data_IF_710754820197
#
_entry.id   IF_710754820197
#
_cell.length_a   1.000
_cell.length_b   1.000
_cell.length_c   1.000
_cell.angle_alpha   90.00
_cell.angle_beta   90.00
_cell.angle_gamma   90.00
#
_symmetry.space_group_name_H-M   'P 1'
#
loop_
_entity.id
_entity.type
_entity.pdbx_description
1 polymer ?
#
# COMPACT_ATOMS: atom_id res chain seq x y z
N UNK A 1 -8.60 -54.62 -35.01
CA UNK A 1 -9.38 -54.94 -36.36
C UNK A 1 -10.78 -54.04 -36.47
N UNK A 2 -11.01 -53.70 -37.47
CA UNK A 2 -12.38 -52.88 -38.20
C UNK A 2 -12.64 -51.54 -37.30
N UNK A 3 -12.70 -50.70 -37.65
CA UNK A 3 -13.16 -50.01 -39.38
C UNK A 3 -14.51 -49.18 -39.24
N UNK A 4 -14.28 -47.80 -39.82
CA UNK A 4 -15.44 -46.64 -40.00
C UNK A 4 -17.21 -47.02 -40.22
N UNK A 5 -17.32 -45.41 -40.04
CA UNK A 5 -17.84 -44.67 -41.18
C UNK A 5 -18.88 -43.50 -41.05
N UNK A 6 -18.12 -42.85 -41.79
CA UNK A 6 -18.67 -41.18 -41.47
C UNK A 6 -20.61 -41.49 -42.63
N UNK A 7 -21.25 -40.57 -42.39
CA UNK A 7 -22.19 -40.15 -43.26
C UNK A 7 -22.35 -38.91 -43.02
N UNK A 8 -22.29 -38.09 -44.68
CA UNK A 8 -23.02 -36.99 -44.73
C UNK A 8 -24.40 -37.20 -45.59
N UNK A 9 -25.15 -35.91 -44.88
CA UNK A 9 -26.59 -35.53 -45.37
C UNK A 9 -26.98 -34.46 -45.76
N UNK A 10 -26.79 -34.33 -46.94
CA UNK A 10 -27.40 -32.94 -47.89
C UNK A 10 -28.41 -33.35 -48.11
N UNK A 11 -30.01 -31.96 -48.16
CA UNK A 11 -30.81 -32.13 -48.73
C UNK A 11 -31.45 -30.46 -48.56
N UNK A 12 -31.25 -29.13 -49.18
CA UNK A 12 -31.87 -28.86 -50.38
C UNK A 12 -33.10 -28.54 -49.67
N UNK A 13 -33.20 -27.33 -50.27
CA UNK A 13 -34.37 -26.04 -50.58
C UNK A 13 -35.93 -26.23 -50.36
N UNK A 14 -36.73 -25.57 -49.77
CA UNK A 14 -37.47 -24.47 -50.87
C UNK A 14 -38.00 -23.38 -49.94
N UNK A 15 -38.14 -22.04 -51.02
CA UNK A 15 -38.29 -20.49 -51.10
C UNK A 15 -39.94 -20.76 -50.35
N UNK A 16 -40.35 -19.47 -49.43
CA UNK A 16 -41.16 -18.79 -49.83
C UNK A 16 -41.32 -17.85 -49.36
N UNK A 17 -40.95 -16.68 -49.78
CA UNK A 17 -40.98 -15.27 -49.51
C UNK A 17 -42.08 -14.40 -49.02
N UNK A 18 -42.00 -14.04 -48.13
CA UNK A 18 -42.91 -13.37 -47.29
C UNK A 18 -42.04 -11.77 -46.83
N UNK A 19 -42.13 -10.79 -47.63
CA UNK A 19 -41.87 -9.48 -47.87
C UNK A 19 -42.01 -8.34 -46.60
N UNK A 20 -41.53 -8.14 -45.24
CA UNK A 20 -41.94 -7.98 -44.07
C UNK A 20 -40.66 -6.59 -44.09
N UNK A 21 -41.00 -5.70 -44.38
CA UNK A 21 -40.11 -4.41 -44.31
C UNK A 21 -39.78 -4.35 -42.83
N UNK A 22 -38.28 -5.18 -42.51
CA UNK A 22 -38.06 -4.57 -40.88
C UNK A 22 -36.80 -3.78 -40.85
N UNK A 23 -37.18 -2.10 -40.48
CA UNK A 23 -36.24 -1.31 -40.74
C UNK A 23 -35.28 -1.75 -39.43
N UNK A 24 -34.06 -2.08 -40.03
CA UNK A 24 -32.73 -1.56 -39.23
C UNK A 24 -32.21 -0.91 -38.47
N UNK A 25 -32.11 -1.34 -37.64
CA UNK A 25 -31.44 0.14 -36.49
C UNK A 25 -29.96 0.18 -37.15
N UNK A 26 -29.89 1.48 -37.64
CA UNK A 26 -28.09 1.59 -38.36
C UNK A 26 -27.21 1.78 -36.78
N UNK A 27 -26.52 0.26 -37.24
CA UNK A 27 -25.19 0.32 -36.30
C UNK A 27 -24.18 1.32 -36.64
N UNK A 28 -24.24 2.27 -36.04
CA UNK A 28 -22.72 3.11 -36.18
C UNK A 28 -22.13 2.43 -35.90
N UNK A 29 -21.06 1.98 -36.39
CA UNK A 29 -20.08 0.87 -36.06
C UNK A 29 -19.21 2.39 -35.43
N UNK A 30 -19.23 2.49 -34.00
CA UNK A 30 -17.98 3.14 -33.62
C UNK A 30 -16.54 2.51 -33.94
N UNK A 31 -16.14 2.95 -34.69
CA UNK A 31 -14.60 2.14 -35.13
C UNK A 31 -13.85 3.27 -34.28
N UNK A 32 -14.01 2.27 -33.20
CA UNK A 32 -12.35 2.10 -31.69
C UNK A 32 -11.11 2.51 -32.84
N UNK A 33 -11.11 3.86 -33.00
CA UNK A 33 -9.52 4.20 -33.72
C UNK A 33 -8.38 3.12 -33.11
N UNK A 34 -8.04 2.26 -33.58
CA UNK A 34 -6.86 1.61 -32.83
C UNK A 34 -5.84 2.44 -32.72
N UNK A 35 -5.40 2.97 -31.32
CA UNK A 35 -4.48 3.99 -31.35
C UNK A 35 -3.25 3.28 -31.43
N UNK A 36 -2.57 3.72 -32.08
CA UNK A 36 -1.58 3.10 -32.72
C UNK A 36 -0.53 3.20 -31.15
N UNK A 37 -0.08 2.22 -31.42
CA UNK A 37 0.52 1.84 -30.02
C UNK A 37 1.82 3.07 -29.71
N UNK A 38 2.06 3.58 -28.52
CA UNK A 38 3.23 4.81 -28.86
C UNK A 38 4.21 4.18 -28.35
N UNK A 39 4.86 3.76 -29.43
CA UNK A 39 6.28 3.08 -28.98
C UNK A 39 7.28 3.80 -28.81
N UNK A 40 6.92 5.09 -27.72
CA UNK A 40 8.49 6.02 -27.90
C UNK A 40 8.82 6.26 -26.51
N UNK A 41 10.01 6.35 -26.27
CA UNK A 41 10.79 6.47 -24.91
C UNK A 41 11.18 8.10 -24.80
N UNK A 42 11.31 9.03 -24.09
CA UNK A 42 11.80 10.03 -23.72
C UNK A 42 12.92 10.48 -22.67
N UNK A 43 13.92 10.89 -23.20
CA UNK A 43 15.28 11.12 -22.78
C UNK A 43 15.23 12.33 -21.15
N UNK A 44 15.45 11.55 -20.16
CA UNK A 44 15.55 12.74 -19.06
C UNK A 44 16.67 13.90 -19.45
N UNK A 45 17.80 13.17 -20.13
CA UNK A 45 19.05 14.23 -20.27
C UNK A 45 19.64 12.98 -21.38
N UNK A 46 20.95 14.23 -22.14
CA UNK A 46 21.76 13.62 -22.81
C UNK A 46 22.35 11.85 -22.42
N UNK A 47 22.06 11.24 -23.61
CA UNK A 47 22.14 9.58 -23.68
C UNK A 47 23.53 9.35 -24.76
N UNK A 48 23.96 8.36 -24.62
CA UNK A 48 24.82 7.61 -25.45
C UNK A 48 23.85 6.29 -26.09
N UNK A 49 24.48 6.13 -27.10
CA UNK A 49 23.79 4.80 -27.30
C UNK A 49 24.49 3.91 -27.56
N UNK A 50 24.45 2.65 -27.32
CA UNK A 50 25.25 1.53 -26.88
C UNK A 50 24.90 0.20 -27.52
N UNK A 51 25.84 -1.12 -27.93
CA UNK A 51 25.61 -2.36 -28.32
C UNK A 51 25.11 -3.37 -27.47
N UNK A 52 24.59 -4.70 -27.86
CA UNK A 52 23.67 -5.10 -26.86
C UNK A 52 25.29 -5.69 -25.91
N UNK A 53 26.44 -5.66 -25.85
CA UNK A 53 27.31 -5.44 -25.05
C UNK A 53 27.65 -4.67 -23.70
N UNK A 54 27.17 -3.37 -24.23
CA UNK A 54 27.16 -1.99 -23.78
C UNK A 54 28.01 -1.56 -23.46
N UNK A 55 28.76 -1.89 -24.63
CA UNK A 55 29.98 -0.22 -25.67
C UNK A 55 29.08 0.43 -26.18
N UNK A 56 29.79 1.58 -25.53
CA UNK A 56 29.50 2.63 -26.87
C UNK A 56 29.42 2.64 -28.37
N UNK A 57 28.49 3.02 -29.35
CA UNK A 57 28.55 2.97 -30.57
C UNK A 57 29.45 4.16 -31.02
N UNK A 58 30.60 3.61 -31.97
CA UNK A 58 30.92 4.57 -33.01
C UNK A 58 29.75 5.24 -34.04
N UNK A 59 28.87 4.84 -34.33
CA UNK A 59 28.06 4.86 -35.29
C UNK A 59 26.89 4.29 -34.91
N UNK A 60 25.49 5.45 -35.31
CA UNK A 60 24.07 5.06 -35.34
C UNK A 60 23.47 4.98 -36.34
N UNK A 61 22.34 4.05 -37.04
CA UNK A 61 21.78 4.20 -37.81
C UNK A 61 22.59 5.24 -39.00
N UNK A 62 23.61 4.68 -39.31
CA UNK A 62 24.54 5.31 -40.10
C UNK A 62 25.11 6.75 -40.48
N UNK A 63 25.33 7.34 -38.55
CA UNK A 63 25.96 8.50 -38.53
C UNK A 63 26.36 8.27 -37.21
N UNK A 64 27.63 8.93 -36.95
CA UNK A 64 28.31 9.24 -35.55
C UNK A 64 27.62 10.08 -34.87
N UNK A 65 26.71 11.39 -35.42
CA UNK A 65 26.12 12.39 -34.34
C UNK A 65 25.14 11.54 -33.81
N UNK A 66 24.62 10.99 -34.05
CA UNK A 66 23.31 9.80 -33.24
C UNK A 66 23.49 8.70 -32.88
N UNK A 67 25.27 8.70 -32.02
CA UNK A 67 25.29 8.06 -30.86
C UNK A 67 25.34 8.63 -29.51
N UNK A 68 25.02 10.01 -29.59
CA UNK A 68 24.33 10.95 -28.69
C UNK A 68 23.55 11.30 -29.04
N UNK A 69 22.35 11.01 -28.18
CA UNK A 69 21.21 11.42 -28.33
C UNK A 69 21.15 13.03 -27.05
N UNK A 70 20.47 13.89 -27.32
CA UNK A 70 20.02 15.16 -26.32
C UNK A 70 18.41 14.42 -25.75
N UNK A 71 19.00 15.67 -24.54
CA UNK A 71 17.80 15.85 -23.43
C UNK A 71 16.22 15.91 -24.12
N UNK A 72 15.07 15.85 -24.03
CA UNK A 72 14.33 15.52 -24.79
C UNK A 72 13.81 14.77 -25.83
N UNK A 73 14.85 14.44 -26.14
CA UNK A 73 14.86 13.68 -27.33
C UNK A 73 13.49 12.71 -27.28
N UNK A 74 12.57 12.26 -28.37
CA UNK A 74 11.94 10.91 -28.08
C UNK A 74 12.27 10.39 -29.47
N UNK A 75 12.80 8.56 -28.84
CA UNK A 75 13.37 7.65 -30.15
C UNK A 75 12.00 6.51 -29.73
N UNK A 76 11.88 5.90 -30.58
CA UNK A 76 11.49 4.62 -30.58
C UNK A 76 12.31 3.47 -29.78
N UNK A 77 11.08 2.59 -29.38
CA UNK A 77 11.52 1.64 -28.65
C UNK A 77 11.58 -0.26 -29.56
N UNK A 78 11.51 -1.39 -29.01
CA UNK A 78 11.79 -2.40 -29.60
C UNK A 78 10.92 -3.46 -28.49
N UNK A 79 9.77 -4.10 -28.73
CA UNK A 79 9.16 -4.90 -27.25
C UNK A 79 7.89 -4.13 -27.18
N UNK A 80 7.19 -4.88 -26.18
CA UNK A 80 5.83 -4.15 -25.87
C UNK A 80 5.71 -3.78 -24.21
N UNK A 81 5.13 -3.47 -23.77
CA UNK A 81 4.75 -2.87 -22.66
C UNK A 81 4.21 -3.88 -21.80
N UNK A 82 4.60 -4.46 -20.76
CA UNK A 82 4.13 -5.58 -19.92
C UNK A 82 3.07 -5.83 -18.97
N UNK A 83 2.63 -6.34 -17.98
CA UNK A 83 1.88 -5.94 -16.72
C UNK A 83 3.09 -6.57 -15.82
N UNK A 84 3.23 -6.14 -14.74
CA UNK A 84 3.98 -6.67 -13.35
C UNK A 84 2.74 -7.70 -12.65
N UNK A 85 2.56 -8.78 -12.38
CA UNK A 85 2.42 -9.66 -11.74
C UNK A 85 2.49 -9.88 -10.22
N UNK A 86 3.65 -10.15 -10.39
CA UNK A 86 4.51 -10.69 -9.01
C UNK A 86 5.62 -9.91 -8.72
N UNK A 87 6.80 -9.78 -9.56
CA UNK A 87 8.08 -9.42 -8.93
C UNK A 87 7.71 -7.67 -9.42
N UNK A 88 9.09 -7.22 -8.30
CA UNK A 88 9.20 -5.77 -8.41
C UNK A 88 10.15 -5.62 -9.24
N UNK A 89 10.02 -4.70 -10.13
CA UNK A 89 11.14 -4.45 -11.45
C UNK A 89 11.52 -2.80 -10.98
N UNK A 90 12.84 -3.34 -11.35
CA UNK A 90 13.47 -1.76 -11.00
C UNK A 90 13.06 -0.62 -11.80
N UNK A 91 13.15 -0.73 -12.83
CA UNK A 91 12.28 0.56 -13.68
C UNK A 91 10.82 0.02 -14.15
N UNK A 92 9.90 0.62 -13.64
CA UNK A 92 8.31 0.51 -13.91
C UNK A 92 7.32 1.55 -14.49
N UNK A 93 6.58 1.20 -15.13
CA UNK A 93 5.37 2.70 -15.31
C UNK A 93 3.89 2.03 -13.89
N UNK A 94 3.74 3.09 -13.89
CA UNK A 94 2.27 3.29 -12.82
C UNK A 94 1.17 4.06 -13.86
N UNK A 95 -0.13 3.45 -13.48
CA UNK A 95 -1.16 3.75 -14.04
C UNK A 95 -1.88 5.03 -13.22
N UNK A 96 -1.98 5.90 -13.23
CA UNK A 96 -2.58 6.69 -12.27
C UNK A 96 -4.11 6.62 -12.07
N UNK A 97 -4.66 5.97 -12.52
CA UNK A 97 -5.79 5.82 -12.33
C UNK A 97 -6.71 4.92 -11.10
N UNK A 98 -5.38 3.51 -11.76
CA UNK A 98 -5.74 1.99 -10.96
C UNK A 98 -4.29 1.88 -10.44
N UNK A 99 -3.35 2.16 -10.33
CA UNK A 99 -2.14 2.14 -9.48
C UNK A 99 -1.69 1.08 -10.32
N UNK A 100 -1.86 -0.05 -11.64
CA UNK A 100 -1.40 -0.80 -12.24
C UNK A 100 0.10 -1.22 -12.45
N UNK A 101 0.83 -2.01 -12.33
CA UNK A 101 2.57 -1.53 -12.37
C UNK A 101 2.39 -2.30 -14.14
N UNK A 102 3.24 -1.94 -14.59
CA UNK A 102 3.48 -2.15 -16.20
C UNK A 102 5.12 -1.91 -16.27
N UNK A 103 5.61 -2.85 -17.04
CA UNK A 103 7.22 -2.28 -17.41
C UNK A 103 7.79 -2.54 -18.78
N UNK A 104 8.56 -2.20 -19.38
CA UNK A 104 8.90 -2.15 -20.58
C UNK A 104 10.47 -3.25 -20.03
N UNK A 105 10.25 -4.61 -21.05
CA UNK A 105 11.45 -5.03 -20.72
C UNK A 105 12.72 -4.71 -21.30
N UNK A 106 13.86 -4.86 -20.25
CA UNK A 106 15.06 -4.07 -20.35
C UNK A 106 16.10 -5.31 -20.09
N UNK A 107 17.34 -4.88 -20.89
CA UNK A 107 18.06 -5.87 -20.88
C UNK A 107 18.84 -5.38 -19.62
N UNK A 108 19.29 -6.15 -18.84
CA UNK A 108 20.81 -5.80 -18.18
C UNK A 108 22.11 -5.92 -18.24
N UNK A 109 23.33 -5.17 -18.73
CA UNK A 109 24.46 -5.30 -18.86
C UNK A 109 25.34 -4.93 -17.53
N UNK A 110 26.27 -5.60 -17.08
CA UNK A 110 27.05 -4.86 -16.19
C UNK A 110 26.14 -3.85 -15.15
N UNK A 111 25.19 -5.03 -14.57
CA UNK A 111 24.87 -4.03 -14.03
C UNK A 111 23.92 -3.09 -13.95
N UNK A 112 23.93 -2.11 -15.03
CA UNK A 112 22.88 -1.40 -15.90
C UNK A 112 21.70 -2.07 -16.86
N UNK A 113 20.51 -1.21 -16.42
CA UNK A 113 19.65 -1.71 -17.47
C UNK A 113 19.28 -0.81 -18.50
N UNK A 114 19.15 -1.48 -19.91
CA UNK A 114 19.00 -0.59 -21.40
C UNK A 114 17.74 -1.34 -22.24
N UNK A 115 17.37 -0.30 -22.34
CA UNK A 115 16.00 -0.62 -23.28
C UNK A 115 16.81 -0.81 -24.79
N UNK A 116 16.07 -1.36 -25.87
CA UNK A 116 16.37 -1.34 -27.08
C UNK A 116 15.60 -0.28 -27.83
N UNK A 117 16.46 0.20 -28.11
CA UNK A 117 16.07 1.55 -29.56
C UNK A 117 16.17 0.86 -31.08
N UNK A 118 16.02 -0.29 -31.36
CA UNK A 118 16.21 -0.53 -32.85
C UNK A 118 17.82 -0.54 -33.59
N UNK A 119 17.74 -1.40 -34.61
CA UNK A 119 19.10 -0.69 -35.15
C UNK A 119 20.54 -1.10 -34.82
N UNK A 120 20.44 -2.38 -34.16
CA UNK A 120 21.42 -2.66 -32.66
C UNK A 120 21.93 -1.86 -31.49
N UNK A 121 21.19 -0.47 -31.51
CA UNK A 121 21.04 0.62 -30.56
C UNK A 121 20.38 0.02 -28.93
N UNK A 122 21.05 0.42 -28.33
CA UNK A 122 20.43 0.31 -26.49
C UNK A 122 20.97 1.45 -25.81
N UNK A 123 19.88 2.20 -25.11
CA UNK A 123 20.21 3.42 -24.20
C UNK A 123 20.00 2.80 -22.85
N UNK A 124 20.48 3.47 -21.61
CA UNK A 124 20.69 3.53 -20.35
C UNK A 124 19.15 3.72 -20.03
N UNK A 125 18.12 2.80 -18.76
CA UNK A 125 17.04 3.28 -18.33
C UNK A 125 17.16 4.35 -18.11
N UNK A 126 18.18 4.69 -16.82
CA UNK A 126 18.04 5.89 -16.32
C UNK A 126 18.15 6.97 -16.85
N UNK A 127 18.26 7.39 -18.04
CA UNK A 127 18.05 8.07 -18.98
C UNK A 127 16.91 8.58 -19.45
N UNK A 128 15.93 7.82 -18.93
CA UNK A 128 14.53 7.67 -19.41
C UNK A 128 13.97 8.34 -18.53
N UNK A 129 12.71 9.20 -19.04
CA UNK A 129 11.84 9.65 -18.32
C UNK A 129 10.32 9.27 -18.39
N UNK A 130 10.26 8.65 -19.38
CA UNK A 130 8.74 8.77 -19.97
C UNK A 130 8.99 7.17 -20.86
N UNK A 131 8.03 6.48 -21.12
CA UNK A 131 7.50 5.46 -22.21
C UNK A 131 6.10 5.50 -22.24
N UNK A 132 5.80 5.20 -23.67
CA UNK A 132 4.38 5.09 -24.22
C UNK A 132 3.52 6.38 -23.60
N UNK A 133 4.61 7.84 -23.29
CA UNK A 133 3.73 8.65 -22.71
C UNK A 133 3.37 9.09 -20.76
N UNK A 134 3.57 7.88 -20.90
CA UNK A 134 3.84 7.65 -19.37
C UNK A 134 5.32 7.82 -18.31
N UNK A 135 4.76 8.59 -17.56
CA UNK A 135 6.24 8.59 -16.58
C UNK A 135 6.80 7.11 -16.23
N UNK A 136 8.55 7.59 -16.10
CA UNK A 136 8.91 6.02 -15.70
C UNK A 136 9.56 6.33 -14.36
N UNK A 137 9.11 5.28 -13.30
CA UNK A 137 9.04 5.23 -11.92
C UNK A 137 10.37 4.12 -11.55
N UNK A 138 11.23 4.22 -11.07
CA UNK A 138 12.49 3.29 -10.33
C UNK A 138 12.30 2.78 -8.89
N UNK A 139 12.50 1.72 -8.88
CA UNK A 139 12.74 1.18 -7.36
C UNK A 139 13.28 1.47 -6.32
N UNK A 140 14.84 2.12 -7.08
CA UNK A 140 15.89 2.14 -6.90
C UNK A 140 16.55 3.11 -7.11
N UNK A 141 16.94 4.81 -6.29
CA UNK A 141 17.96 5.24 -7.28
C UNK A 141 18.97 5.68 -6.34
N UNK A 142 20.19 6.16 -6.79
CA UNK A 142 21.54 6.76 -5.88
C UNK A 142 21.19 8.19 -5.69
N UNK A 143 21.31 8.88 -4.86
CA UNK A 143 21.48 10.23 -4.37
C UNK A 143 22.80 10.46 -4.28
N UNK A 144 23.52 11.90 -3.82
CA UNK A 144 24.95 12.61 -3.68
C UNK A 144 24.86 13.68 -2.77
N UNK A 145 25.40 13.21 -1.52
CA UNK A 145 25.14 14.58 -0.62
C UNK A 145 26.27 15.45 -1.25
N UNK A 146 25.68 16.74 -1.05
CA UNK A 146 26.03 18.01 -0.99
C UNK A 146 25.58 19.11 -0.23
N UNK A 147 26.50 19.32 0.76
CA UNK A 147 25.78 20.61 1.75
C UNK A 147 26.45 21.78 1.57
N UNK A 148 26.29 22.92 1.54
CA UNK A 148 27.42 23.94 1.51
C UNK A 148 28.16 24.36 2.35
N UNK A 149 29.23 24.68 2.41
CA UNK A 149 30.14 25.53 3.67
C UNK A 149 29.95 26.28 4.49
N UNK A 150 29.11 26.74 4.46
CA UNK A 150 28.42 27.42 5.24
C UNK A 150 27.30 26.70 6.29
N UNK A 151 26.62 26.08 5.96
CA UNK A 151 25.64 25.45 6.59
C UNK A 151 26.39 24.16 7.77
N UNK A 152 25.53 23.83 8.90
CA UNK A 152 25.59 22.67 9.91
C UNK A 152 25.94 21.62 9.13
N UNK A 153 26.62 20.13 9.04
CA UNK A 153 26.71 18.87 8.38
C UNK A 153 25.83 18.35 8.70
N UNK A 154 25.00 17.94 7.57
CA UNK A 154 23.78 17.14 7.50
C UNK A 154 23.96 16.07 8.36
N UNK A 155 23.24 15.53 9.00
CA UNK A 155 22.66 14.12 10.39
C UNK A 155 21.47 13.46 9.83
N UNK A 156 21.94 12.07 10.00
CA UNK A 156 20.50 11.08 10.04
C UNK A 156 20.15 11.20 11.26
N UNK A 157 19.10 10.28 11.77
CA UNK A 157 18.79 10.06 13.20
C UNK A 157 18.45 11.42 14.36
N UNK A 158 17.91 11.14 15.51
CA UNK A 158 17.66 11.98 16.29
C UNK A 158 18.36 12.11 17.87
N UNK A 159 18.83 12.51 18.34
CA UNK A 159 19.58 12.29 19.79
C UNK A 159 20.70 11.48 20.20
N UNK A 160 20.97 10.53 20.06
CA UNK A 160 22.09 10.06 20.57
C UNK A 160 22.56 9.25 19.35
N UNK A 161 21.47 8.64 18.64
CA UNK A 161 21.38 8.05 17.31
C UNK A 161 21.98 8.68 16.09
N UNK A 162 22.22 9.97 16.10
CA UNK A 162 22.26 11.21 15.58
C UNK A 162 23.90 10.98 14.66
N UNK A 163 23.74 10.30 13.45
CA UNK A 163 25.04 10.19 12.16
C UNK A 163 25.11 11.23 11.79
N UNK A 164 26.27 11.72 11.69
CA UNK A 164 27.01 13.24 10.99
C UNK A 164 26.90 12.64 9.22
N UNK A 165 26.57 13.06 8.50
CA UNK A 165 26.93 12.77 6.74
C UNK A 165 27.91 13.31 6.25
N UNK A 166 29.64 12.51 5.54
CA UNK A 166 30.45 13.58 5.27
C UNK A 166 29.77 13.92 3.82
N UNK A 167 29.88 15.17 3.19
CA UNK A 167 29.93 15.76 1.88
C UNK A 167 30.45 14.54 0.83
N UNK A 168 29.79 14.34 -0.59
CA UNK A 168 29.82 13.78 -1.58
C UNK A 168 29.42 11.93 -1.16
N UNK A 169 29.07 12.07 0.19
CA UNK A 169 28.64 10.15 0.36
C UNK A 169 27.53 9.71 -0.67
N UNK A 170 27.29 9.09 -0.93
CA UNK A 170 26.57 8.19 -2.19
C UNK A 170 25.27 7.33 -0.99
N UNK A 171 23.71 7.65 -1.21
CA UNK A 171 22.99 6.80 -0.52
C UNK A 171 21.97 6.21 -1.93
N UNK A 172 21.46 4.90 -1.45
CA UNK A 172 20.79 4.51 -2.52
C UNK A 172 19.03 4.69 -1.89
N UNK A 173 18.49 5.08 -2.18
CA UNK A 173 17.25 5.79 -1.93
C UNK A 173 15.80 4.85 -3.24
N UNK A 174 14.76 4.79 -2.22
CA UNK A 174 13.68 3.60 -2.82
C UNK A 174 12.75 4.62 -2.59
N UNK A 175 12.20 6.00 -2.07
CA UNK A 175 10.90 6.80 -1.52
C UNK A 175 11.12 8.13 -1.70
N UNK A 176 10.06 8.63 -1.75
CA UNK A 176 9.76 10.17 -1.36
C UNK A 176 8.99 10.74 -0.42
N UNK A 177 9.02 11.52 0.44
CA UNK A 177 8.01 12.24 0.66
C UNK A 177 7.67 13.81 0.57
N UNK A 178 6.41 13.79 0.35
CA UNK A 178 5.75 14.70 -0.60
C UNK A 178 5.17 15.41 0.36
N UNK A 179 4.73 16.45 0.02
CA UNK A 179 3.45 17.74 0.42
C UNK A 179 2.35 17.34 0.11
N UNK A 180 2.32 17.04 -1.71
CA UNK A 180 1.60 16.60 -2.90
C UNK A 180 1.83 16.16 -3.86
N UNK A 181 1.28 15.61 -4.83
CA UNK A 181 2.01 14.65 -5.60
C UNK A 181 2.04 15.69 -6.54
N UNK A 182 2.56 16.74 -6.67
CA UNK A 182 3.64 17.77 -7.34
C UNK A 182 5.07 17.20 -7.12
N UNK A 183 5.77 16.74 -7.87
CA UNK A 183 7.13 16.68 -7.82
C UNK A 183 7.91 17.59 -7.55
N UNK A 184 7.37 18.50 -7.47
CA UNK A 184 8.12 19.99 -6.74
C UNK A 184 8.16 20.38 -5.42
N UNK A 185 7.43 19.53 -5.11
CA UNK A 185 6.67 19.16 -3.14
C UNK A 185 7.65 18.30 -2.59
N UNK A 186 8.43 17.80 -3.17
CA UNK A 186 9.37 16.86 -2.34
C UNK A 186 10.27 16.99 -1.62
N UNK A 187 9.77 16.63 -0.15
CA UNK A 187 10.75 16.82 0.97
C UNK A 187 11.75 16.08 1.16
N UNK A 188 11.82 14.94 1.01
CA UNK A 188 13.14 13.89 1.18
C UNK A 188 12.94 12.83 0.92
N UNK A 189 14.32 12.25 0.72
CA UNK A 189 14.14 10.73 0.01
C UNK A 189 14.38 9.80 1.05
N UNK A 190 13.95 8.41 1.16
CA UNK A 190 13.86 7.64 2.15
C UNK A 190 14.97 6.84 1.74
N UNK A 191 16.32 6.37 2.47
CA UNK A 191 17.31 5.80 2.60
C UNK A 191 16.69 3.95 2.34
N UNK A 192 17.09 3.66 1.17
CA UNK A 192 16.73 2.19 1.11
C UNK A 192 17.58 0.97 2.38
N UNK A 193 16.64 0.07 2.28
CA UNK A 193 16.80 -0.50 3.69
C UNK A 193 16.54 -0.17 4.60
N UNK A 194 16.15 1.04 5.08
CA UNK A 194 15.88 1.88 6.51
C UNK A 194 14.19 1.78 6.65
N UNK A 195 13.57 1.62 7.70
CA UNK A 195 12.30 2.14 7.95
C UNK A 195 11.67 3.76 7.83
N UNK A 196 12.75 4.94 8.25
CA UNK A 196 12.42 6.36 8.99
C UNK A 196 13.76 6.73 8.85
N UNK A 197 14.95 6.46 7.87
CA UNK A 197 15.90 7.38 7.71
C UNK A 197 15.99 8.02 6.36
N UNK A 198 15.50 9.08 6.51
CA UNK A 198 15.37 10.20 5.67
C UNK A 198 17.00 11.28 5.04
N UNK A 199 16.63 11.68 3.90
CA UNK A 199 17.49 12.54 3.44
C UNK A 199 16.90 14.08 2.82
N UNK A 200 16.98 15.30 3.50
CA UNK A 200 16.42 16.11 2.67
C UNK A 200 16.88 16.21 1.44
N UNK A 201 15.46 16.72 0.51
CA UNK A 201 16.20 17.31 -1.03
C UNK A 201 17.01 18.26 -1.34
N UNK A 202 17.09 18.92 0.13
CA UNK A 202 18.11 20.31 -0.02
C UNK A 202 19.78 19.95 0.19
N UNK A 203 19.66 18.50 0.49
CA UNK A 203 21.10 18.12 1.19
C UNK A 203 21.50 17.29 -0.36
N UNK A 204 20.82 16.74 -1.19
CA UNK A 204 21.54 16.13 -2.26
C UNK A 204 21.50 17.13 -3.74
N UNK A 205 22.76 16.60 -4.46
CA UNK A 205 23.74 17.37 -5.09
C UNK A 205 22.54 17.20 -6.34
N UNK A 206 21.86 16.63 -6.96
CA UNK A 206 20.73 16.21 -8.00
C UNK A 206 19.56 15.99 -7.27
N UNK A 207 18.36 16.03 -8.14
CA UNK A 207 17.09 15.48 -7.61
C UNK A 207 17.25 14.15 -8.77
N UNK A 208 16.57 12.93 -8.44
CA UNK A 208 16.86 11.83 -8.78
C UNK A 208 15.52 12.03 -10.05
N UNK A 209 15.83 11.69 -11.30
CA UNK A 209 15.40 12.05 -12.51
C UNK A 209 14.06 11.00 -13.07
N UNK A 210 14.12 10.01 -12.44
CA UNK A 210 12.71 8.89 -12.04
C UNK A 210 11.94 9.46 -11.43
N UNK A 211 10.75 9.23 -11.14
CA UNK A 211 9.72 9.10 -10.27
C UNK A 211 10.03 7.78 -8.97
N UNK A 212 10.03 7.91 -8.08
CA UNK A 212 10.07 7.16 -7.32
C UNK A 212 8.55 7.28 -6.20
N UNK A 213 8.41 6.02 -5.90
CA UNK A 213 7.08 6.26 -4.98
C UNK A 213 6.75 7.29 -3.51
N UNK A 214 6.24 7.18 -3.42
CA UNK A 214 5.57 8.17 -2.42
C UNK A 214 5.64 7.26 -1.01
N UNK A 215 6.51 6.99 -0.24
CA UNK A 215 6.93 6.91 1.17
C UNK A 215 4.93 7.10 2.30
N UNK A 216 5.17 5.78 2.79
CA UNK A 216 3.50 5.30 3.46
C UNK A 216 4.19 4.99 4.57
N UNK A 217 3.89 5.33 5.78
CA UNK A 217 4.56 4.58 6.80
C UNK A 217 3.31 3.63 7.32
N UNK A 218 2.23 3.31 6.67
CA UNK A 218 0.91 2.39 6.45
C UNK A 218 1.25 1.44 4.95
N UNK A 219 0.65 0.69 5.56
CA UNK A 219 0.16 -0.73 4.01
C UNK A 219 -1.04 -0.09 4.16
N UNK A 220 -1.76 0.24 2.27
CA UNK A 220 -2.73 0.85 1.88
C UNK A 220 -3.10 -0.95 1.17
N UNK A 221 -4.71 -0.59 0.91
CA UNK A 221 -5.06 -1.95 0.01
C UNK A 221 -6.07 -0.98 -0.72
N UNK A 222 -6.33 -1.32 -1.78
CA UNK A 222 -7.61 -1.29 -2.61
C UNK A 222 -8.38 -2.05 -3.29
N UNK A 223 -9.70 -1.96 -2.66
CA UNK A 223 -10.98 -2.79 -3.03
C UNK A 223 -11.27 -2.86 -4.14
N UNK A 224 -11.59 -4.39 -4.22
CA UNK A 224 -11.57 -4.77 -5.90
C UNK A 224 -13.15 -5.11 -6.09
N UNK A 225 -14.23 -4.98 -5.17
CA UNK A 225 -15.51 -5.46 -5.32
C UNK A 225 -16.05 -4.58 -3.65
N UNK A 226 -16.76 -4.30 -3.43
CA UNK A 226 -17.93 -4.31 -2.64
C UNK A 226 -17.55 -4.72 -1.47
N UNK A 227 -17.12 -4.30 -0.34
CA UNK A 227 -16.28 -5.61 1.10
C UNK A 227 -17.28 -5.07 1.99
N UNK A 228 -17.53 -6.13 3.16
CA UNK A 228 -18.15 -6.34 4.00
C UNK A 228 -17.45 -5.55 5.35
N UNK A 229 -17.49 -5.09 6.45
CA UNK A 229 -17.08 -5.37 7.43
C UNK A 229 -17.01 -6.61 8.57
N UNK A 230 -15.77 -6.55 9.43
CA UNK A 230 -16.33 -8.12 10.13
C UNK A 230 -15.31 -7.70 11.68
N UNK A 231 -15.83 -8.20 13.18
CA UNK A 231 -15.39 -7.94 14.26
C UNK A 231 -13.96 -9.37 14.45
N UNK A 232 -13.43 -9.03 15.66
CA UNK A 232 -12.29 -10.00 15.64
C UNK A 232 -12.76 -12.01 16.11
N UNK A 233 -14.28 -11.90 15.88
CA UNK A 233 -15.03 -13.24 16.02
C UNK A 233 -15.58 -13.99 14.80
N UNK A 234 -14.32 -13.07 13.32
CA UNK A 234 -15.25 -13.38 11.80
C UNK A 234 -16.30 -13.47 11.42
N UNK A 235 -17.13 -12.28 12.69
CA UNK A 235 -18.67 -12.18 12.02
C UNK A 235 -18.63 -11.04 11.37
N UNK A 236 -19.55 -10.76 10.75
CA UNK A 236 -20.31 -9.64 9.92
C UNK A 236 -20.58 -8.15 10.85
N UNK A 237 -19.82 -7.15 10.98
CA UNK A 237 -20.55 -6.05 11.65
C UNK A 237 -21.71 -5.86 11.04
N UNK A 238 -22.89 -5.39 11.94
CA UNK A 238 -24.16 -5.12 11.68
C UNK A 238 -23.83 -3.42 11.89
N UNK A 239 -24.00 -2.64 10.93
CA UNK A 239 -23.50 -1.45 11.47
C UNK A 239 -25.11 -0.86 10.66
N UNK A 240 -25.43 0.21 11.35
CA UNK A 240 -26.64 1.05 11.58
C UNK A 240 -27.18 2.00 10.28
N UNK A 241 -26.24 1.79 9.57
CA UNK A 241 -26.48 2.45 8.74
C UNK A 241 -26.15 2.13 6.87
N UNK A 242 -26.64 2.63 5.98
CA UNK A 242 -26.53 2.20 4.59
C UNK A 242 -24.66 1.97 4.20
N UNK A 243 -23.68 2.15 4.63
CA UNK A 243 -22.53 2.20 4.79
C UNK A 243 -21.67 1.26 5.32
N UNK A 244 -22.23 -0.30 5.43
CA UNK A 244 -21.60 -1.30 5.89
C UNK A 244 -20.72 -1.50 4.60
N UNK A 245 -20.36 -0.83 3.81
CA UNK A 245 -19.78 -1.15 2.84
C UNK A 245 -18.59 -0.55 2.17
N UNK A 246 -17.31 -1.08 1.90
CA UNK A 246 -16.61 -0.09 1.18
C UNK A 246 -16.84 -0.35 -0.39
N UNK A 247 -16.84 0.92 -0.94
CA UNK A 247 -17.08 0.42 -2.20
C UNK A 247 -15.73 -0.05 -3.20
N UNK A 248 -15.89 -0.35 -4.39
CA UNK A 248 -14.91 -0.85 -5.52
C UNK A 248 -14.20 0.27 -5.74
N UNK A 249 -12.95 0.00 -5.81
CA UNK A 249 -12.30 1.14 -5.86
C UNK A 249 -11.17 2.38 -5.13
N UNK A 250 -12.01 2.27 -3.79
CA UNK A 250 -11.63 2.49 -1.80
C UNK A 250 -10.23 2.06 -1.94
N UNK A 251 -9.25 3.22 -1.48
CA UNK A 251 -8.29 2.85 -0.89
C UNK A 251 -8.23 3.29 0.82
N UNK A 252 -7.65 1.89 1.42
CA UNK A 252 -7.60 2.47 2.46
C UNK A 252 -6.49 1.70 3.59
N UNK A 253 -5.84 2.76 4.39
CA UNK A 253 -4.70 1.96 5.28
C UNK A 253 -5.34 0.83 6.08
N UNK A 254 -4.18 0.21 6.09
CA UNK A 254 -4.11 -1.34 7.18
C UNK A 254 -3.31 -1.66 7.71
N UNK A 255 -3.02 -2.00 9.31
CA UNK A 255 -2.52 -1.98 10.48
C UNK A 255 -1.80 -3.44 10.17
N UNK A 256 -2.40 -4.50 10.27
CA UNK A 256 -2.39 -5.78 10.40
C UNK A 256 -2.90 -6.51 9.60
N UNK A 257 -2.35 -7.89 8.97
CA UNK A 257 -2.69 -9.01 8.09
C UNK A 257 -2.60 -10.36 9.38
N UNK A 258 -3.65 -10.40 9.28
CA UNK A 258 -4.32 -12.18 10.35
C UNK A 258 -5.56 -12.75 10.00
N UNK A 259 -5.14 -14.42 9.77
CA UNK A 259 -6.14 -15.27 10.36
C UNK A 259 -7.55 -14.82 10.92
N UNK A 260 -8.61 -14.56 10.76
CA UNK A 260 -9.87 -15.21 11.61
C UNK A 260 -10.59 -16.06 11.07
N UNK A 261 -11.02 -16.89 12.17
CA UNK A 261 -12.14 -18.35 12.13
C UNK A 261 -13.10 -17.31 11.53
N UNK A 262 -14.43 -17.78 10.31
CA UNK A 262 -15.19 -17.22 10.01
C UNK A 262 -16.46 -18.41 10.57
N UNK A 263 -17.26 -18.24 11.18
CA UNK A 263 -17.85 -19.23 11.61
C UNK A 263 -19.45 -19.38 10.87
N UNK A 264 -19.63 -18.75 9.85
CA UNK A 264 -20.74 -18.86 8.61
C UNK A 264 -19.95 -20.03 7.57
N UNK A 265 -18.89 -19.98 7.41
CA UNK A 265 -17.86 -20.33 6.59
C UNK A 265 -17.51 -21.76 6.95
N UNK A 266 -17.00 -21.86 8.54
CA UNK A 266 -16.49 -22.81 8.56
C UNK A 266 -15.21 -23.50 8.78
N UNK A 267 -14.54 -21.80 7.96
CA UNK A 267 -12.87 -21.98 7.77
C UNK A 267 -12.33 -20.59 8.28
N UNK A 268 -10.78 -20.94 8.47
CA UNK A 268 -9.98 -19.59 8.58
C UNK A 268 -9.74 -18.82 7.42
N UNK A 269 -10.01 -17.67 7.22
CA UNK A 269 -9.27 -16.56 6.17
C UNK A 269 -9.06 -16.05 6.29
N UNK A 270 -7.93 -14.79 5.86
CA UNK A 270 -7.29 -13.75 6.09
C UNK A 270 -7.77 -12.47 5.95
N UNK A 271 -7.71 -11.59 6.83
CA UNK A 271 -8.08 -10.10 6.82
C UNK A 271 -6.94 -9.05 7.15
N UNK A 272 -7.42 -8.19 6.85
CA UNK A 272 -7.01 -6.45 6.94
C UNK A 272 -7.55 -6.45 8.55
N UNK A 273 -6.75 -5.68 9.07
CA UNK A 273 -7.18 -4.29 10.13
C UNK A 273 -6.84 -3.61 9.86
N UNK A 274 -7.97 -2.64 9.40
CA UNK A 274 -8.29 -1.26 9.51
C UNK A 274 -8.16 -0.41 10.34
N UNK A 275 -6.82 0.34 9.77
CA UNK A 275 -5.97 1.59 10.49
C UNK A 275 -7.13 2.24 11.42
N UNK A 276 -7.64 3.09 10.98
CA UNK A 276 -8.12 4.13 11.63
C UNK A 276 -9.85 3.30 12.58
N UNK A 277 -9.72 2.12 12.91
CA UNK A 277 -10.66 1.21 12.99
C UNK A 277 -11.66 1.68 15.15
N UNK A 278 -10.49 2.13 15.20
CA UNK A 278 -10.72 2.78 16.86
C UNK A 278 -10.52 4.65 17.11
N UNK A 279 -9.94 5.11 15.81
CA UNK A 279 -10.06 6.72 16.29
C UNK A 279 -11.43 7.49 16.09
N UNK A 280 -11.77 7.70 16.83
CA UNK A 280 -13.45 8.56 16.43
C UNK A 280 -13.18 10.08 16.02
N UNK A 281 -12.13 10.66 15.72
CA UNK A 281 -11.87 12.09 15.16
C UNK A 281 -10.88 12.58 14.17
N UNK A 282 -10.82 11.54 13.30
CA UNK A 282 -10.02 11.57 12.22
C UNK A 282 -10.96 11.37 11.07
N UNK A 283 -12.19 10.66 11.69
CA UNK A 283 -13.45 10.04 11.83
C UNK A 283 -14.73 11.12 11.23
N UNK A 284 -15.00 12.32 11.32
CA UNK A 284 -15.87 13.01 10.03
C UNK A 284 -15.83 11.94 9.03
N UNK A 285 -15.14 11.56 8.21
CA UNK A 285 -15.13 10.36 6.96
C UNK A 285 -15.47 9.42 7.74
N UNK A 286 -14.60 8.78 8.62
CA UNK A 286 -15.06 7.71 8.96
C UNK A 286 -15.72 6.70 9.91
N UNK A 287 -16.49 7.79 10.52
CA UNK A 287 -17.86 7.95 11.80
C UNK A 287 -19.17 7.72 10.60
N UNK A 288 -18.97 8.60 9.49
CA UNK A 288 -19.63 8.89 8.45
C UNK A 288 -19.93 7.15 7.46
N UNK A 289 -18.63 6.52 7.66
CA UNK A 289 -18.76 5.01 6.96
C UNK A 289 -19.26 4.05 8.12
N UNK A 290 -18.79 4.50 9.43
CA UNK A 290 -18.94 2.76 10.00
C UNK A 290 -20.65 3.37 11.28
N UNK A 291 -20.98 4.64 11.14
CA UNK A 291 -22.15 4.57 12.35
C UNK A 291 -22.08 4.97 13.43
N UNK A 292 -22.81 5.42 14.32
CA UNK A 292 -22.65 6.08 15.76
C UNK A 292 -22.07 4.82 16.58
N UNK A 293 -22.09 3.30 16.27
CA UNK A 293 -22.11 2.27 17.06
C UNK A 293 -20.80 1.53 16.90
N UNK A 294 -19.61 2.78 16.73
CA UNK A 294 -18.11 2.84 16.92
C UNK A 294 -17.20 1.91 17.57
N UNK A 295 -18.41 1.32 18.74
CA UNK A 295 -18.03 1.29 20.18
C UNK A 295 -17.63 -0.61 19.82
N UNK A 296 -17.85 -1.83 19.17
CA UNK A 296 -17.56 -2.85 19.29
C UNK A 296 -16.09 -3.85 18.80
N UNK A 297 -15.27 -2.78 18.74
CA UNK A 297 -13.51 -3.39 18.88
C UNK A 297 -13.28 -2.96 17.46
N UNK A 298 -12.19 -3.64 17.03
CA UNK A 298 -11.54 -3.12 16.13
C UNK A 298 -12.61 -3.51 14.51
N UNK A 299 -12.06 -3.10 13.44
CA UNK A 299 -12.97 -3.82 12.10
C UNK A 299 -11.53 -3.77 11.11
N UNK A 300 -12.33 -5.60 10.78
CA UNK A 300 -11.57 -6.51 9.44
C UNK A 300 -12.34 -5.92 8.39
N UNK A 301 -11.21 -6.48 7.55
CA UNK A 301 -11.99 -6.92 6.06
C UNK A 301 -11.34 -7.69 5.32
N UNK A 302 -11.96 -8.60 4.53
CA UNK A 302 -11.19 -10.34 3.69
C UNK A 302 -9.90 -9.37 3.10
N UNK A 303 -8.90 -9.98 3.37
CA UNK A 303 -7.69 -9.74 2.05
C UNK A 303 -7.96 -10.37 0.92
N UNK A 304 -8.71 -11.01 0.59
CA UNK A 304 -9.79 -11.34 -0.50
C UNK A 304 -10.40 -10.77 -1.41
N UNK A 305 -10.97 -9.57 -1.11
CA UNK A 305 -11.72 -8.41 -1.39
C UNK A 305 -10.83 -7.17 -1.71
N UNK A 306 -9.59 -7.50 -1.38
CA UNK A 306 -8.72 -6.41 -2.30
C UNK A 306 -7.43 -6.62 -2.67
N UNK A 307 -6.25 -5.81 -2.61
CA UNK A 307 -5.32 -6.02 -3.85
C UNK A 307 -4.23 -4.90 -2.74
N UNK A 308 -3.22 -5.25 -2.55
CA UNK A 308 -2.12 -4.56 -1.97
C UNK A 308 -1.74 -2.90 -3.26
N UNK A 309 -1.71 -1.91 -2.48
CA UNK A 309 -1.81 -0.63 -3.45
C UNK A 309 -0.47 -0.02 -3.24
N UNK A 310 0.27 0.29 -1.74
CA UNK A 310 1.21 0.60 -1.41
C UNK A 310 1.73 0.67 -0.34
N UNK A 311 2.81 1.04 0.28
CA UNK A 311 3.34 0.67 2.15
C UNK A 311 4.38 -0.34 2.20
N UNK A 312 4.49 -0.66 3.46
CA UNK A 312 5.35 -1.94 3.73
C UNK A 312 4.03 -2.78 3.55
N UNK A 313 4.85 -4.29 2.85
CA UNK A 313 4.05 -5.51 2.78
C UNK A 313 3.94 -6.15 4.31
N UNK A 314 2.49 -6.68 4.40
CA UNK A 314 2.44 -7.49 6.02
C UNK A 314 2.33 -8.74 5.64
N UNK A 315 3.06 -9.13 6.79
CA UNK A 315 3.14 -10.87 6.88
C UNK A 315 1.62 -11.36 8.12
N UNK A 316 1.17 -12.15 7.30
CA UNK A 316 -0.28 -12.88 8.41
C UNK A 316 0.68 -13.03 9.83
N UNK A 317 0.27 -12.75 11.06
CA UNK A 317 0.69 -13.25 12.28
C UNK A 317 0.38 -13.99 12.76
N UNK A 318 -0.42 -14.69 12.49
CA UNK A 318 -0.64 -15.92 13.44
C UNK A 318 -1.12 -17.34 11.99
N UNK A 319 -1.36 -18.38 12.09
CA UNK A 319 -2.08 -19.53 11.03
C UNK A 319 -3.56 -19.55 11.10
N UNK A 320 -4.44 -20.35 10.38
CA UNK A 320 -5.52 -20.60 10.24
C UNK A 320 -5.55 -21.48 11.65
N UNK A 321 -5.37 -22.58 12.06
CA UNK A 321 -5.33 -23.33 13.14
C UNK A 321 -4.80 -22.84 14.54
N UNK A 322 -4.42 -21.37 14.56
CA UNK A 322 -4.54 -20.51 15.66
C UNK A 322 -5.72 -19.47 15.34
N UNK A 323 -6.24 -19.55 14.98
CA UNK A 323 -7.66 -18.89 14.29
C UNK A 323 -8.49 -19.44 15.03
N UNK A 324 -8.69 -20.76 14.40
CA UNK A 324 -9.65 -21.82 14.65
C UNK A 324 -9.58 -21.84 16.11
N UNK A 325 -8.46 -22.13 16.97
CA UNK A 325 -8.25 -22.69 18.40
C UNK A 325 -8.68 -21.31 19.29
N UNK A 326 -8.17 -19.96 18.84
CA UNK A 326 -8.60 -18.88 19.04
C UNK A 326 -10.08 -18.29 19.04
N UNK A 327 -11.17 -19.00 18.31
CA UNK A 327 -12.53 -18.77 18.20
C UNK A 327 -13.04 -19.64 19.35
N UNK A 328 -12.75 -20.15 20.04
CA UNK A 328 -13.62 -21.07 20.92
C UNK A 328 -13.93 -20.05 21.95
N UNK A 329 -15.10 -20.33 22.96
CA UNK A 329 -15.34 -19.53 24.08
C UNK A 329 -14.39 -19.67 24.87
N UNK A 330 -14.17 -18.23 25.33
CA UNK A 330 -13.17 -17.65 26.39
C UNK A 330 -12.65 -18.96 27.86
N UNK A 331 -12.07 -19.18 28.29
CA UNK A 331 -11.97 -20.10 29.73
C UNK A 331 -11.90 -19.00 30.58
N UNK A 332 -11.88 -19.47 31.85
CA UNK A 332 -11.70 -18.60 32.66
C UNK A 332 -9.95 -18.23 32.98
N UNK A 333 -9.22 -19.04 32.50
CA UNK A 333 -7.37 -18.91 32.23
C UNK A 333 -7.55 -17.63 31.36
N UNK A 334 -8.91 -17.58 30.12
CA UNK A 334 -8.23 -16.43 29.18
C UNK A 334 -8.96 -15.34 29.54
N UNK A 335 -9.82 -15.01 30.95
CA UNK A 335 -10.45 -14.22 31.30
C UNK A 335 -9.59 -13.76 32.22
N UNK A 336 -8.50 -14.21 32.59
CA UNK A 336 -7.61 -13.83 34.43
C UNK A 336 -6.73 -12.85 33.55
N UNK A 337 -5.97 -12.13 32.82
CA UNK A 337 -5.53 -11.75 32.17
C UNK A 337 -6.20 -10.19 31.92
N UNK A 338 -7.57 -10.27 31.51
CA UNK A 338 -7.97 -9.17 31.15
C UNK A 338 -8.97 -8.44 32.84
N UNK A 339 -9.14 -9.45 33.49
CA UNK A 339 -9.34 -8.89 35.01
C UNK A 339 -8.33 -8.57 35.53
N UNK A 340 -7.18 -8.90 35.54
CA UNK A 340 -5.99 -7.98 36.46
C UNK A 340 -6.01 -6.71 35.73
N UNK A 341 -6.25 -6.31 34.56
CA UNK A 341 -6.22 -4.84 33.92
C UNK A 341 -7.38 -4.02 34.24
N UNK A 342 -8.62 -4.92 34.54
CA UNK A 342 -9.91 -4.08 34.92
C UNK A 342 -9.69 -3.69 36.90
N UNK A 343 -8.94 -4.61 37.52
CA UNK A 343 -8.65 -4.44 38.92
C UNK A 343 -8.09 -2.98 39.22
N UNK A 344 -7.27 -2.82 38.17
CA UNK A 344 -6.15 -1.67 37.84
C UNK A 344 -7.36 -0.37 37.76
N UNK A 345 -8.77 -0.04 37.28
CA UNK A 345 -9.19 0.67 36.87
C UNK A 345 -9.32 1.90 38.30
N UNK A 346 -9.34 1.76 39.45
CA UNK A 346 -8.84 3.03 40.85
C UNK A 346 -7.83 4.04 40.17
N UNK A 347 -6.69 3.13 40.27
CA UNK A 347 -5.89 4.05 40.01
C UNK A 347 -5.32 4.78 38.30
N UNK A 348 -5.43 3.92 37.38
CA UNK A 348 -5.86 4.27 35.88
C UNK A 348 -6.97 5.66 36.01
N UNK A 349 -8.13 5.67 36.50
CA UNK A 349 -9.08 6.61 36.87
C UNK A 349 -8.65 7.93 37.43
N UNK A 350 -7.58 7.81 38.66
CA UNK A 350 -6.95 8.86 38.78
C UNK A 350 -5.71 9.92 37.71
N UNK A 351 -5.60 9.09 36.78
CA UNK A 351 -4.93 9.99 35.27
C UNK A 351 -5.52 10.58 35.02
N UNK A 352 -6.39 9.41 34.05
CA UNK A 352 -7.75 9.95 33.43
C UNK A 352 -8.65 11.35 33.90
N UNK A 353 -8.55 11.41 35.16
CA UNK A 353 -9.62 12.53 35.59
C UNK A 353 -8.65 13.63 35.71
N UNK A 354 -7.25 13.51 35.87
CA UNK A 354 -6.42 14.71 35.85
C UNK A 354 -6.68 15.28 34.89
N UNK A 355 -6.64 15.14 33.04
CA UNK A 355 -6.91 15.33 31.84
C UNK A 355 -8.02 14.89 31.27
N UNK A 356 -9.65 15.07 31.72
CA UNK A 356 -10.61 14.49 30.99
C UNK A 356 -10.77 14.65 29.84
N UNK A 357 -10.49 15.36 29.18
CA UNK A 357 -10.88 15.78 28.06
C UNK A 357 -9.93 15.07 26.44
N UNK A 358 -8.76 14.96 27.14
CA UNK A 358 -7.72 14.09 26.53
C UNK A 358 -8.56 12.49 25.87
N UNK A 359 -7.65 12.27 24.26
CA UNK A 359 -8.11 11.51 23.60
C UNK A 359 -7.62 10.28 24.13
N UNK A 360 -6.74 9.82 24.97
CA UNK A 360 -6.91 8.65 25.82
C UNK A 360 -7.14 8.65 27.01
N UNK A 361 -8.03 9.44 27.17
CA UNK A 361 -8.68 9.32 28.59
C UNK A 361 -10.33 8.82 28.20
N UNK A 362 -10.42 9.47 27.08
CA UNK A 362 -11.35 8.94 26.47
C UNK A 362 -11.49 8.05 25.85
N UNK A 363 -10.52 7.44 25.18
CA UNK A 363 -10.49 5.82 24.85
C UNK A 363 -10.13 4.95 26.33
N UNK A 364 -9.36 5.27 26.82
CA UNK A 364 -9.67 4.69 27.80
C UNK A 364 -10.22 4.28 28.27
N UNK A 365 -11.43 5.05 28.79
CA UNK A 365 -12.97 5.05 29.75
C UNK A 365 -13.90 4.21 28.45
N UNK A 366 -13.46 4.21 27.47
CA UNK A 366 -14.27 3.29 26.06
C UNK A 366 -13.76 2.04 26.50
N UNK A 367 -12.53 1.90 26.34
CA UNK A 367 -11.82 0.17 26.34
C UNK A 367 -12.27 -0.47 27.80
N UNK A 368 -12.31 0.20 28.88
CA UNK A 368 -12.79 -0.28 30.03
C UNK A 368 -14.09 -0.71 30.07
N UNK A 369 -15.50 0.07 30.14
CA UNK A 369 -16.17 -0.53 29.63
C UNK A 369 -16.52 -1.65 28.66
N UNK A 370 -16.01 -1.63 27.46
CA UNK A 370 -16.18 -2.80 26.59
C UNK A 370 -15.39 -4.00 27.17
N UNK A 371 -14.26 -3.60 28.08
CA UNK A 371 -13.42 -4.67 29.03
C UNK A 371 -14.50 -5.38 30.10
N UNK A 372 -15.26 -4.60 30.17
CA UNK A 372 -16.70 -5.45 31.92
C UNK A 372 -17.89 -5.60 30.81
N UNK A 373 -17.90 -5.52 29.36
CA UNK A 373 -19.15 -6.27 29.05
C UNK A 373 -18.09 -7.58 28.41
N UNK A 374 -17.29 -7.52 28.02
CA UNK A 374 -16.11 -8.85 27.20
C UNK A 374 -16.26 -9.70 28.30
N UNK A 375 -15.68 -9.41 29.18
CA UNK A 375 -15.39 -10.11 30.31
C UNK A 375 -16.79 -11.07 31.36
N UNK A 376 -17.92 -10.35 31.45
CA UNK A 376 -19.16 -10.61 31.68
C UNK A 376 -19.90 -11.88 30.67
N UNK A 377 -19.65 -11.82 29.41
CA UNK A 377 -20.04 -12.01 28.62
C UNK A 377 -19.71 -13.80 28.37
N UNK A 378 -20.84 -14.86 28.53
CA UNK A 378 -21.10 -16.16 28.33
C UNK A 378 -20.51 -17.05 27.31
N UNK A 379 -20.53 -15.72 26.05
CA UNK A 379 -20.39 -16.45 24.30
C UNK A 379 -19.05 -15.22 23.93
N UNK A 380 -18.24 -14.42 25.12
CA UNK A 380 -16.84 -14.13 24.64
C UNK A 380 -15.62 -15.26 24.10
N UNK A 381 -15.35 -15.28 23.00
CA UNK A 381 -13.90 -16.12 22.50
C UNK A 381 -12.75 -15.37 23.30
N UNK A 382 -11.68 -16.59 22.89
CA UNK A 382 -10.43 -15.93 23.41
C UNK A 382 -9.68 -15.18 22.36
N UNK A 383 -10.36 -14.83 21.19
CA UNK A 383 -9.71 -14.18 20.62
C UNK A 383 -10.41 -13.03 20.65
N UNK A 384 -11.49 -12.46 21.18
CA UNK A 384 -11.84 -11.34 21.57
C UNK A 384 -11.33 -10.82 23.18
N UNK A 385 -11.13 -11.54 23.98
CA UNK A 385 -10.54 -11.28 25.21
C UNK A 385 -9.10 -10.87 25.04
N UNK A 386 -8.18 -11.35 24.01
CA UNK A 386 -7.17 -11.16 23.96
C UNK A 386 -7.02 -9.96 23.21
N UNK A 387 -8.20 -9.28 22.31
CA UNK A 387 -7.99 -8.15 21.88
C UNK A 387 -8.63 -7.27 22.36
N UNK A 388 -9.45 -6.78 23.48
CA UNK A 388 -9.92 -6.16 24.60
C UNK A 388 -8.90 -6.20 25.43
N UNK A 389 -8.12 -6.83 25.90
CA UNK A 389 -6.82 -7.29 26.60
C UNK A 389 -5.87 -6.10 26.38
N UNK A 390 -5.42 -6.60 24.90
CA UNK A 390 -4.60 -5.63 24.65
C UNK A 390 -4.95 -4.49 24.48
N UNK A 391 -6.16 -3.61 24.06
CA UNK A 391 -6.82 -2.26 23.44
C UNK A 391 -6.85 -2.18 25.32
N UNK A 392 -6.94 -2.52 25.94
CA UNK A 392 -7.24 -1.66 27.59
C UNK A 392 -5.78 -1.53 28.00
N UNK A 393 -4.82 -2.64 27.94
CA UNK A 393 -3.20 -2.31 28.45
C UNK A 393 -2.68 -0.92 27.58
N UNK A 394 -3.16 -0.75 26.33
CA UNK A 394 -2.32 0.09 25.85
C UNK A 394 -3.26 1.58 25.69
N UNK A 395 -4.55 1.61 26.42
CA UNK A 395 -5.25 2.56 26.54
C UNK A 395 -4.85 3.16 27.84
N UNK A 396 -4.95 2.31 29.16
CA UNK A 396 -4.21 2.37 30.43
C UNK A 396 -2.81 3.08 30.71
N UNK A 397 -1.93 2.44 29.68
CA UNK A 397 -0.06 3.05 29.49
C UNK A 397 -0.17 4.02 28.56
N UNK A 398 -1.01 4.66 27.73
CA UNK A 398 -1.64 5.65 27.17
C UNK A 398 -1.88 6.83 28.23
N UNK A 399 -2.52 6.46 29.19
CA UNK A 399 -3.20 7.53 30.08
C UNK A 399 -2.01 7.99 31.21
N UNK A 400 -1.38 7.02 31.50
CA UNK A 400 -0.50 7.27 33.06
C UNK A 400 0.45 7.82 32.45
N UNK A 401 0.97 7.55 30.58
CA UNK A 401 2.02 8.42 30.75
C UNK A 401 1.91 9.68 29.93
N UNK A 402 0.35 10.06 29.50
CA UNK A 402 0.28 11.44 29.53
C UNK A 402 0.71 12.29 30.46
N UNK A 403 1.94 12.97 30.32
CA UNK A 403 1.99 14.26 30.66
C UNK A 403 1.37 15.49 30.77
N UNK A 404 1.04 16.41 31.83
CA UNK A 404 0.39 17.46 32.13
C UNK A 404 0.99 18.48 30.77
N UNK A 405 2.30 18.67 30.55
CA UNK A 405 2.92 20.00 29.61
C UNK A 405 2.65 19.64 28.13
N UNK A 406 1.72 18.65 27.96
CA UNK A 406 1.71 18.86 26.37
C UNK A 406 0.58 19.85 25.84
N UNK A 407 1.37 20.90 25.20
CA UNK A 407 0.47 22.17 24.61
C UNK A 407 -0.48 21.60 23.81
N UNK A 408 -1.62 23.03 23.24
CA UNK A 408 -2.55 22.27 22.89
C UNK A 408 -2.62 21.94 21.40
N UNK A 409 -0.99 22.28 20.58
CA UNK A 409 -0.93 21.50 19.99
C UNK A 409 -0.25 20.06 19.09
N UNK A 410 -0.36 19.43 20.47
CA UNK A 410 -0.34 18.02 20.43
C UNK A 410 -1.46 17.10 20.97
N UNK A 411 -2.80 17.65 20.67
CA UNK A 411 -3.68 17.26 20.44
C UNK A 411 -4.46 16.74 19.35
N UNK A 412 -4.18 16.83 18.32
CA UNK A 412 -4.32 16.24 17.08
C UNK A 412 -3.88 14.66 16.68
N UNK A 413 -2.45 14.67 17.29
CA UNK A 413 -1.69 13.64 16.56
C UNK A 413 -1.35 12.59 17.68
N UNK A 414 -2.25 11.34 17.25
CA UNK A 414 -1.75 10.10 16.87
C UNK A 414 -0.78 9.34 17.96
N UNK A 415 -1.11 9.87 19.72
CA UNK A 415 -0.18 9.17 20.51
C UNK A 415 -1.02 8.17 21.16
N UNK A 416 -2.14 7.63 20.69
CA UNK A 416 -2.53 5.94 21.13
C UNK A 416 -1.75 5.13 19.85
N UNK A 417 -2.35 5.71 18.75
CA UNK A 417 -1.83 4.68 17.54
C UNK A 417 -0.46 3.97 17.71
N UNK A 418 0.79 4.93 18.06
CA UNK A 418 1.75 4.36 18.45
C UNK A 418 1.93 3.13 19.66
N UNK A 419 1.08 2.93 20.36
CA UNK A 419 0.33 2.40 21.45
C UNK A 419 0.01 0.71 21.27
N UNK A 420 -1.47 1.26 20.05
CA UNK A 420 -1.79 0.30 19.84
C UNK A 420 -0.87 -0.95 18.61
N UNK A 421 0.60 0.03 17.87
CA UNK A 421 1.27 -0.88 17.46
C UNK A 421 2.39 -1.78 17.96
N UNK A 422 2.63 -1.14 19.45
CA UNK A 422 3.25 -1.86 20.06
C UNK A 422 2.83 -2.97 21.31
N UNK A 423 1.53 -2.97 20.81
CA UNK A 423 1.00 -4.19 21.37
C UNK A 423 1.41 -5.63 21.13
N UNK A 424 1.59 -6.41 22.40
CA UNK A 424 2.61 -7.83 22.32
C UNK A 424 2.00 -8.72 21.08
N UNK A 425 0.50 -8.42 20.70
CA UNK A 425 -0.20 -9.21 19.78
C UNK A 425 0.17 -8.60 18.44
N UNK A 426 -0.17 -7.36 18.38
CA UNK A 426 0.93 -7.00 17.20
C UNK A 426 2.32 -6.50 16.96
N UNK A 427 3.38 -6.77 17.41
CA UNK A 427 4.80 -6.58 17.77
C UNK A 427 5.30 -7.97 16.77
N UNK A 428 4.62 -9.33 18.14
CA UNK A 428 5.51 -10.84 17.38
C UNK A 428 6.08 -10.96 15.94
N UNK A 429 5.53 -10.35 15.20
CA UNK A 429 5.59 -10.72 13.63
C UNK A 429 6.13 -9.86 12.93
N UNK A 430 6.83 -8.71 13.07
CA UNK A 430 7.19 -7.30 12.49
C UNK A 430 8.76 -7.39 11.84
N UNK A 431 9.31 -9.13 12.32
CA UNK A 431 10.61 -9.16 11.68
C UNK A 431 10.44 -9.98 9.94
#
# INVERSE_FOLDING_TARGET
MKVIKKVILVAVMSSLTLATLISLPSFTSNTVAATIPNNRLKLAHGAYVYNKYGQRLTTYRGSSAKTRLSKGTTVSFVGSVEPIERDSKRFFLMDSDNYNQSWLPYKEIKGSCYYNIGAGGYIKAVNVSEIAGKSLYTSEATVKIKYYKDRKPYSIGTGKDKTIIKNNKTFKVDRITAVSDDPKDITSYRISGTTDAFLSVRAVKEKVRQKLKIYTAYTHVKFLQPAKTYNIQGTLRTISRDHSTFLKDDIYPVENLIYLWVPSENKAELFYLLKYSWEPFDAQSFANYLGPNYGDGLVYVKASDTTYFTGPYLKPRNTPEQAKAMSKTATSIDKQKLQKLIDQEKITNEYANKNPYRLCAYHYKYTLRLAKDTINSTVATSAEINEVSDLLSATQTAVINSTDETNDKDRMLDRTLPYIHKLPYYIKNRN
#
